data_IF_482682396493
#
_entry.id   IF_482682396493
#
_cell.length_a   1.000
_cell.length_b   1.000
_cell.length_c   1.000
_cell.angle_alpha   90.00
_cell.angle_beta   90.00
_cell.angle_gamma   90.00
#
_symmetry.space_group_name_H-M   'P 1'
#
loop_
_entity.id
_entity.type
_entity.pdbx_description
1 polymer ?
#
# COMPACT_ATOMS: atom_id res chain seq x y z
N UNK A 1 -3.24 -12.42 -8.49
CA UNK A 1 -2.71 -11.14 -8.93
C UNK A 1 -3.33 -9.56 -9.03
N UNK A 2 -2.94 -8.67 -8.54
CA UNK A 2 -4.25 -7.42 -9.28
C UNK A 2 -3.81 -6.99 -11.02
N UNK A 3 -5.63 -6.86 -11.45
CA UNK A 3 -5.49 -6.62 -12.63
C UNK A 3 -6.36 -5.31 -13.23
N UNK A 4 -5.31 -4.28 -14.11
CA UNK A 4 -5.61 -2.94 -14.52
C UNK A 4 -6.91 -3.14 -15.34
N UNK A 5 -7.62 -2.54 -15.19
CA UNK A 5 -9.26 -2.67 -16.02
C UNK A 5 -9.45 -1.16 -16.01
N UNK A 6 -10.62 -0.79 -17.28
CA UNK A 6 -10.95 0.30 -17.30
C UNK A 6 -11.98 -0.19 -18.26
N UNK A 7 -13.66 0.56 -17.18
CA UNK A 7 -15.18 -0.31 -17.46
C UNK A 7 -15.02 1.07 -19.24
N UNK A 8 -15.81 0.17 -19.79
CA UNK A 8 -16.43 1.22 -21.16
C UNK A 8 -17.58 2.08 -20.12
N UNK A 9 -18.19 2.20 -19.58
CA UNK A 9 -19.53 3.41 -19.35
C UNK A 9 -19.27 3.86 -17.86
N UNK A 10 -17.82 3.78 -17.40
CA UNK A 10 -17.31 4.45 -15.68
C UNK A 10 -15.95 4.89 -16.28
N UNK A 11 -15.75 6.47 -15.91
CA UNK A 11 -14.89 7.38 -16.39
C UNK A 11 -13.59 6.82 -15.38
N UNK A 12 -12.59 6.70 -15.50
CA UNK A 12 -11.16 6.64 -14.70
C UNK A 12 -10.72 4.72 -14.85
N UNK A 13 -10.00 4.50 -14.02
CA UNK A 13 -9.11 3.70 -14.29
C UNK A 13 -8.86 2.59 -12.71
N UNK A 14 -9.34 1.43 -12.95
CA UNK A 14 -9.77 0.42 -12.10
C UNK A 14 -8.74 -1.08 -11.52
N UNK A 15 -8.70 -1.30 -10.39
CA UNK A 15 -8.13 -2.50 -10.25
C UNK A 15 -8.78 -3.76 -9.40
N UNK A 16 -8.64 -4.44 -9.95
CA UNK A 16 -9.58 -5.83 -8.98
C UNK A 16 -8.63 -6.62 -8.40
N UNK A 17 -8.88 -7.12 -7.52
CA UNK A 17 -8.01 -8.32 -6.85
C UNK A 17 -8.81 -9.03 -5.83
N UNK A 18 -8.64 -9.92 -5.52
CA UNK A 18 -9.26 -10.72 -4.15
C UNK A 18 -8.32 -9.92 -2.80
N UNK A 19 -8.77 -10.05 -1.82
CA UNK A 19 -7.82 -9.69 -0.48
C UNK A 19 -9.32 -10.71 0.60
N UNK A 20 -8.28 -11.72 1.27
CA UNK A 20 -9.32 -12.48 2.29
C UNK A 20 -10.43 -13.18 1.79
N UNK A 21 -9.68 -13.65 0.50
CA UNK A 21 -10.79 -14.08 -0.41
C UNK A 21 -12.45 -13.16 -0.88
N UNK A 22 -12.30 -11.75 -0.72
CA UNK A 22 -12.82 -11.10 -1.39
C UNK A 22 -12.92 -10.33 -2.42
N UNK A 23 -13.34 -10.32 -3.34
CA UNK A 23 -13.38 -9.18 -4.65
C UNK A 23 -13.06 -7.67 -4.22
N UNK A 24 -12.10 -7.06 -4.50
CA UNK A 24 -11.65 -5.46 -3.77
C UNK A 24 -11.46 -5.07 -5.14
N UNK A 25 -12.09 -4.19 -5.32
CA UNK A 25 -11.87 -2.94 -6.52
C UNK A 25 -11.20 -1.74 -5.93
N UNK A 26 -10.55 -1.00 -6.36
CA UNK A 26 -9.44 0.12 -6.26
C UNK A 26 -9.59 1.19 -7.87
N UNK A 27 -10.01 2.22 -7.12
CA UNK A 27 -9.94 2.98 -8.03
C UNK A 27 -8.18 4.28 -8.38
N UNK A 28 -7.86 4.14 -9.25
CA UNK A 28 -6.49 4.75 -9.40
C UNK A 28 -6.78 6.60 -9.99
N UNK A 29 -6.02 7.48 -8.88
CA UNK A 29 -5.53 8.87 -9.39
C UNK A 29 -4.85 8.57 -10.84
N UNK A 30 -4.85 9.53 -11.18
CA UNK A 30 -4.07 10.24 -12.78
C UNK A 30 -2.76 9.14 -12.28
N UNK A 31 -1.91 9.85 -11.29
CA UNK A 31 -0.59 9.94 -10.62
C UNK A 31 -0.30 7.76 -10.76
N UNK A 32 -1.21 7.63 -10.18
CA UNK A 32 -1.49 6.06 -10.02
C UNK A 32 -0.94 5.21 -11.47
N UNK A 33 -1.78 5.98 -12.11
CA UNK A 33 -2.39 5.65 -13.42
C UNK A 33 -0.83 5.47 -14.63
N UNK A 34 0.12 6.22 -14.33
CA UNK A 34 1.06 6.83 -14.69
C UNK A 34 1.83 6.28 -14.27
N UNK A 35 2.34 5.89 -12.99
CA UNK A 35 3.17 4.78 -12.51
C UNK A 35 3.49 3.13 -12.83
N UNK A 36 1.91 2.88 -13.10
CA UNK A 36 1.98 1.75 -14.02
C UNK A 36 1.99 1.45 -15.57
N UNK A 37 1.55 2.52 -16.17
CA UNK A 37 1.90 2.42 -17.57
C UNK A 37 3.45 2.57 -17.66
N UNK A 38 4.59 3.51 -16.88
CA UNK A 38 5.50 3.88 -16.72
C UNK A 38 6.42 2.42 -16.65
N UNK A 39 5.96 1.85 -15.58
CA UNK A 39 6.22 0.09 -15.07
C UNK A 39 5.70 -0.79 -16.46
N UNK A 40 5.21 -0.43 -17.08
CA UNK A 40 5.12 -1.12 -18.42
C UNK A 40 3.82 -2.06 -17.97
N UNK A 41 2.75 -1.60 -17.48
CA UNK A 41 1.66 -2.53 -17.05
C UNK A 41 0.52 -1.84 -18.02
N UNK A 42 0.34 -2.43 -18.93
CA UNK A 42 -1.29 -2.23 -19.72
C UNK A 42 -2.63 -2.35 -19.21
N UNK A 43 -3.47 -2.01 -20.22
CA UNK A 43 -5.23 -2.70 -19.24
C UNK A 43 -5.02 -3.93 -20.05
N UNK A 44 -5.49 -4.81 -18.84
CA UNK A 44 -6.00 -5.99 -18.75
C UNK A 44 -4.78 -6.97 -18.87
N UNK A 45 -3.68 -6.05 -18.16
CA UNK A 45 -2.39 -7.07 -17.52
C UNK A 45 -2.30 -7.71 -16.02
N UNK A 46 -1.92 -8.26 -15.15
CA UNK A 46 -1.94 -8.51 -14.30
C UNK A 46 -0.42 -8.26 -13.93
N UNK A 47 -0.56 -7.68 -12.63
CA UNK A 47 0.59 -7.42 -12.11
C UNK A 47 1.31 -8.06 -10.36
N UNK A 48 2.28 -7.87 -9.81
CA UNK A 48 2.87 -7.98 -8.23
C UNK A 48 1.54 -6.94 -7.26
N UNK A 49 1.40 -8.38 -6.56
CA UNK A 49 0.48 -7.49 -5.26
C UNK A 49 1.29 -6.55 -4.67
N UNK A 50 2.66 -6.58 -4.53
CA UNK A 50 3.67 -5.43 -3.96
C UNK A 50 3.15 -3.87 -4.39
N UNK A 51 3.61 -3.75 -5.82
CA UNK A 51 3.17 -2.61 -6.63
C UNK A 51 1.47 -1.87 -6.28
N UNK A 52 0.57 -2.80 -6.04
CA UNK A 52 -1.17 -2.71 -5.53
C UNK A 52 -0.56 -2.22 -4.18
N UNK A 53 0.43 -2.75 -3.21
CA UNK A 53 0.57 -1.88 -1.70
C UNK A 53 1.10 -0.88 -1.63
N UNK A 54 2.15 -0.36 -2.37
CA UNK A 54 2.96 0.61 -2.68
C UNK A 54 1.96 1.56 -3.05
N UNK A 55 0.88 1.79 -3.98
CA UNK A 55 0.23 2.63 -4.71
C UNK A 55 -0.97 2.62 -3.63
N UNK A 56 -1.70 1.62 -2.98
CA UNK A 56 -2.46 2.15 -1.66
C UNK A 56 -2.03 2.88 -0.87
N UNK A 57 -0.70 2.71 -0.65
CA UNK A 57 0.16 3.17 0.41
C UNK A 57 0.41 4.74 0.50
N UNK A 58 0.85 5.33 -1.19
CA UNK A 58 0.64 6.39 -1.30
C UNK A 58 -0.77 6.95 -1.63
N UNK A 59 -1.95 6.54 -1.77
CA UNK A 59 -2.98 6.76 -1.92
C UNK A 59 -3.15 7.67 -3.38
N UNK A 60 -2.53 6.55 -3.90
CA UNK A 60 -2.74 6.31 -5.91
C UNK A 60 -3.74 5.07 -6.56
N UNK A 61 -4.04 4.19 -5.21
CA UNK A 61 -4.98 3.44 -5.45
C UNK A 61 -6.22 3.44 -4.06
N UNK A 62 -7.09 3.57 -4.01
CA UNK A 62 -8.03 4.13 -3.09
C UNK A 62 -9.30 3.55 -3.42
N UNK A 63 -10.47 3.01 -2.46
CA UNK A 63 -11.94 2.32 -2.50
C UNK A 63 -13.02 3.26 -2.30
N UNK A 64 -12.81 4.25 -2.08
CA UNK A 64 -14.17 5.44 -1.68
C UNK A 64 -14.88 4.82 -0.41
N UNK A 65 -14.47 4.00 0.33
CA UNK A 65 -14.89 4.11 1.49
C UNK A 65 -15.95 2.65 1.61
N UNK A 66 -16.10 2.20 0.12
CA UNK A 66 -16.92 0.67 0.38
C UNK A 66 -16.16 -0.61 -0.24
N UNK A 67 -15.13 -0.32 -0.93
CA UNK A 67 -13.89 -1.29 -1.20
C UNK A 67 -15.04 -2.58 -2.22
N UNK A 68 -16.31 -1.74 -2.77
CA UNK A 68 -17.24 -2.84 -3.09
C UNK A 68 -18.53 -1.91 -3.23
N UNK A 69 -18.25 -0.73 -4.63
CA UNK A 69 -19.12 0.10 -5.49
C UNK A 69 -20.03 -0.98 -6.17
N UNK A 70 -21.20 -1.05 -5.57
CA UNK A 70 -22.05 -1.75 -6.68
C UNK A 70 -21.63 -2.97 -6.76
N UNK A 71 -22.46 -4.24 -6.62
CA UNK A 71 -22.25 -5.60 -7.32
C UNK A 71 -21.75 -5.33 -8.88
N UNK A 72 -20.75 -5.30 -9.13
CA UNK A 72 -20.56 -5.80 -10.66
C UNK A 72 -21.62 -6.25 -11.39
N UNK A 73 -22.60 -5.55 -12.55
CA UNK A 73 -23.07 -6.52 -12.78
C UNK A 73 -23.34 -8.16 -13.21
N UNK A 74 -23.98 -8.84 -12.98
CA UNK A 74 -23.93 -10.45 -12.51
C UNK A 74 -23.46 -10.79 -13.79
N UNK A 75 -23.23 -10.50 -14.73
CA UNK A 75 -23.20 -10.39 -16.31
C UNK A 75 -21.49 -10.60 -16.16
N UNK A 76 -21.03 -9.14 -15.79
CA UNK A 76 -19.33 -8.98 -14.98
C UNK A 76 -18.40 -10.26 -14.49
N UNK A 77 -18.90 -11.02 -13.16
CA UNK A 77 -18.35 -11.82 -12.58
C UNK A 77 -18.72 -13.65 -13.28
N UNK A 78 -18.97 -13.64 -14.77
CA UNK A 78 -18.97 -14.78 -15.07
C UNK A 78 -17.99 -14.59 -16.66
N UNK A 79 -18.13 -13.27 -16.70
CA UNK A 79 -17.11 -12.91 -18.05
C UNK A 79 -15.21 -12.45 -17.26
N UNK A 80 -15.03 -12.48 -15.70
CA UNK A 80 -13.82 -12.98 -15.94
C UNK A 80 -13.35 -13.94 -14.83
N UNK A 81 -13.13 -15.18 -15.52
CA UNK A 81 -12.00 -15.73 -14.88
C UNK A 81 -10.60 -15.17 -13.95
N UNK A 82 -10.85 -14.59 -13.13
CA UNK A 82 -9.64 -13.79 -12.35
C UNK A 82 -9.57 -15.08 -11.95
N UNK A 83 -8.03 -15.87 -12.32
CA UNK A 83 -7.18 -16.50 -11.76
C UNK A 83 -6.43 -15.54 -10.50
N UNK A 84 -7.15 -15.00 -9.74
CA UNK A 84 -6.02 -14.10 -8.33
C UNK A 84 -4.70 -15.05 -7.84
N UNK A 85 -5.08 -16.77 -7.77
CA UNK A 85 -3.85 -17.38 -7.40
C UNK A 85 -2.48 -17.13 -7.41
N UNK A 86 -2.56 -16.80 -8.51
CA UNK A 86 -0.88 -16.65 -8.97
C UNK A 86 -0.15 -16.24 -8.11
N UNK A 87 -0.33 -14.97 -7.57
CA UNK A 87 0.51 -14.11 -6.16
C UNK A 87 1.75 -14.68 -5.45
N UNK A 88 2.72 -14.35 -5.53
CA UNK A 88 3.86 -14.85 -4.54
C UNK A 88 3.59 -14.22 -3.42
N UNK A 89 2.44 -12.90 -3.15
CA UNK A 89 2.78 -12.20 -2.19
C UNK A 89 1.19 -12.70 -1.46
N UNK A 90 1.55 -12.28 0.35
CA UNK A 90 0.32 -12.86 0.91
C UNK A 90 -0.40 -12.08 0.82
N UNK A 91 -1.91 -12.37 0.61
CA UNK A 91 -3.20 -11.13 1.13
C UNK A 91 -2.86 -10.47 2.29
N UNK A 92 -2.38 -10.83 3.51
CA UNK A 92 -2.01 -10.33 4.53
C UNK A 92 -0.97 -9.06 4.62
N UNK A 93 -0.27 -8.93 3.56
CA UNK A 93 0.48 -7.68 3.47
C UNK A 93 -0.66 -6.34 3.57
N UNK A 94 -1.77 -6.26 3.18
CA UNK A 94 -2.58 -5.25 3.14
C UNK A 94 -3.01 -5.17 4.81
N UNK A 95 -2.87 -3.80 5.56
CA UNK A 95 -3.22 -3.36 6.88
C UNK A 95 -4.94 -3.04 6.62
N UNK A 96 -5.24 -3.97 8.09
CA UNK A 96 -7.15 -3.49 7.89
C UNK A 96 -7.36 -3.15 8.95
N UNK A 97 -8.38 -2.33 9.31
CA UNK A 97 -9.38 -2.00 10.60
C UNK A 97 -9.34 -3.31 11.38
N UNK A 98 -8.45 -2.77 12.94
CA UNK A 98 -8.17 -3.39 14.12
C UNK A 98 -9.78 -3.91 14.34
N UNK A 99 -10.85 -3.93 14.24
CA UNK A 99 -12.46 -4.07 14.35
C UNK A 99 -13.31 -4.79 13.47
N UNK A 100 -12.88 -4.65 12.00
CA UNK A 100 -13.72 -5.39 11.36
C UNK A 100 -12.81 -5.40 10.10
N UNK A 101 -11.40 -5.76 10.19
CA UNK A 101 -11.02 -6.44 8.86
C UNK A 101 -11.33 -5.40 7.75
N UNK A 102 -11.79 -4.80 7.42
CA UNK A 102 -11.71 -3.77 6.28
C UNK A 102 -10.66 -3.17 5.98
N UNK A 103 -10.37 -2.96 4.87
CA UNK A 103 -9.75 -1.99 3.74
C UNK A 103 -9.87 -0.65 3.28
N UNK A 104 -11.27 -0.23 4.03
CA UNK A 104 -11.80 0.87 3.17
C UNK A 104 -11.37 1.89 4.38
N UNK A 105 -10.65 3.27 3.60
CA UNK A 105 -10.60 4.37 4.33
C UNK A 105 -9.93 4.50 5.60
N UNK A 106 -8.80 3.75 5.57
CA UNK A 106 -8.29 3.03 7.20
C UNK A 106 -7.46 4.45 7.87
N UNK A 107 -7.59 4.82 8.66
CA UNK A 107 -6.49 6.08 9.36
C UNK A 107 -6.37 5.44 10.51
N UNK A 108 -4.90 6.09 10.77
CA UNK A 108 -4.77 5.76 12.40
C UNK A 108 -4.76 6.66 13.34
N UNK A 109 -5.37 6.29 14.36
CA UNK A 109 -6.25 6.89 15.28
C UNK A 109 -5.54 6.71 16.16
N UNK A 110 -5.59 7.85 17.00
CA UNK A 110 -5.31 8.05 19.00
C UNK A 110 -6.49 8.21 19.41
N UNK A 111 -6.62 7.25 20.40
CA UNK A 111 -7.43 7.36 21.36
C UNK A 111 -7.71 7.48 22.88
N UNK A 112 -8.68 8.77 23.12
CA UNK A 112 -8.58 9.27 24.57
C UNK A 112 -7.90 8.17 25.70
N UNK A 113 -9.22 7.07 25.49
CA UNK A 113 -9.86 5.76 26.67
C UNK A 113 -8.78 4.75 27.06
N UNK A 114 -8.70 5.31 28.28
CA UNK A 114 -7.51 4.47 29.20
C UNK A 114 -5.86 4.55 28.84
N UNK A 115 -5.75 5.74 28.33
CA UNK A 115 -4.14 6.27 28.28
C UNK A 115 -4.22 6.17 26.79
N UNK A 116 -2.27 6.81 26.16
CA UNK A 116 -2.38 6.59 24.54
C UNK A 116 -2.03 6.05 24.72
N UNK A 117 -3.10 5.40 23.85
CA UNK A 117 -3.63 3.85 22.09
C UNK A 117 -3.52 4.56 21.49
N UNK A 118 -2.93 3.97 20.54
CA UNK A 118 -3.30 3.71 18.97
C UNK A 118 -3.67 2.50 18.61
N UNK A 119 -4.37 2.91 16.92
CA UNK A 119 -5.17 1.65 16.12
C UNK A 119 -5.17 2.19 15.00
N UNK A 120 -6.04 1.31 14.02
CA UNK A 120 -5.98 1.69 12.91
C UNK A 120 -7.64 1.47 12.56
N UNK A 121 -8.28 2.20 12.32
CA UNK A 121 -9.99 2.26 12.15
C UNK A 121 -10.61 2.51 10.98
N UNK A 122 -10.88 1.46 10.11
CA UNK A 122 -11.53 2.56 8.79
C UNK A 122 -13.29 3.02 9.07
N UNK A 123 -13.18 4.03 8.04
CA UNK A 123 -14.31 5.20 8.03
C UNK A 123 -15.41 4.70 9.31
N UNK A 124 -16.05 3.69 8.74
CA UNK A 124 -17.62 3.15 9.91
C UNK A 124 -17.27 2.94 11.42
N UNK A 125 -15.55 2.45 11.79
CA UNK A 125 -15.65 2.37 12.77
C UNK A 125 -14.94 3.16 13.73
N UNK A 126 -14.34 4.56 12.46
CA UNK A 126 -13.84 6.01 13.20
C UNK A 126 -15.53 6.46 13.86
N UNK A 127 -16.32 6.60 13.00
CA UNK A 127 -17.48 7.35 12.90
C UNK A 127 -18.38 6.97 14.43
N UNK A 128 -18.54 5.39 15.15
CA UNK A 128 -18.99 4.48 15.96
C UNK A 128 -18.18 5.18 17.56
N UNK A 129 -17.09 5.06 17.30
CA UNK A 129 -15.62 5.42 18.14
C UNK A 129 -15.14 6.94 18.16
N UNK A 130 -15.96 7.94 17.71
CA UNK A 130 -15.88 9.33 17.19
C UNK A 130 -15.43 10.45 18.76
N UNK A 131 -16.46 10.10 19.67
CA UNK A 131 -16.14 10.67 20.87
C UNK A 131 -14.81 10.48 21.70
N UNK A 132 -14.14 9.17 21.21
CA UNK A 132 -13.00 8.79 21.68
C UNK A 132 -11.95 8.73 21.08
N UNK A 133 -11.90 9.39 20.04
CA UNK A 133 -10.78 9.59 19.07
C UNK A 133 -9.85 11.07 19.37
N UNK A 134 -9.01 11.56 19.35
CA UNK A 134 -8.33 12.51 19.71
C UNK A 134 -7.97 13.00 18.05
N UNK A 135 -6.89 12.16 17.51
CA UNK A 135 -6.29 12.60 16.45
C UNK A 135 -6.62 10.96 15.31
N UNK A 136 -7.27 11.75 14.25
CA UNK A 136 -7.14 10.70 12.89
C UNK A 136 -6.39 11.17 11.53
N UNK A 137 -5.44 10.27 11.46
CA UNK A 137 -4.80 10.22 10.34
C UNK A 137 -4.73 9.27 9.01
N UNK A 138 -5.31 9.58 7.95
CA UNK A 138 -5.31 8.80 7.04
C UNK A 138 -4.15 8.32 6.48
N UNK A 139 -4.37 6.59 6.77
CA UNK A 139 -3.21 5.97 6.18
C UNK A 139 -2.21 5.67 4.76
N UNK A 140 -2.84 6.61 4.21
CA UNK A 140 -1.85 7.01 2.63
C UNK A 140 -0.99 8.39 3.35
N UNK A 141 -1.23 9.42 4.21
CA UNK A 141 -0.29 10.09 4.72
C UNK A 141 0.77 9.82 6.30
N UNK A 142 0.23 8.87 6.48
CA UNK A 142 1.35 7.32 7.89
C UNK A 142 2.41 7.43 6.66
N UNK A 143 3.86 8.07 7.01
CA UNK A 143 4.91 7.13 6.77
C UNK A 143 5.86 6.92 8.21
N UNK A 144 7.08 6.37 8.20
CA UNK A 144 7.64 6.05 8.98
C UNK A 144 8.11 7.02 10.04
N UNK A 145 8.44 7.96 9.49
CA UNK A 145 8.59 9.39 9.79
C UNK A 145 7.79 9.95 10.77
N UNK A 146 6.20 10.00 10.33
CA UNK A 146 4.90 10.39 11.00
C UNK A 146 4.45 9.58 12.13
N UNK A 147 4.69 8.25 11.63
CA UNK A 147 4.41 7.31 13.08
C UNK A 147 5.39 7.49 14.31
N UNK A 148 6.55 7.78 13.52
CA UNK A 148 7.51 7.56 15.34
C UNK A 148 7.18 8.96 15.87
N UNK A 149 7.43 10.53 15.09
CA UNK A 149 7.00 11.36 15.06
C UNK A 149 5.48 11.33 16.40
N UNK A 150 4.42 10.97 15.47
CA UNK A 150 2.64 10.73 16.63
C UNK A 150 3.36 10.08 17.83
N UNK A 151 3.83 8.86 18.00
CA UNK A 151 3.95 8.04 18.79
C UNK A 151 4.85 8.52 20.23
N UNK A 152 5.77 9.46 19.61
CA UNK A 152 7.08 10.43 21.11
C UNK A 152 5.87 11.35 21.26
N UNK A 153 5.30 12.58 20.11
CA UNK A 153 4.67 13.71 20.67
C UNK A 153 3.36 13.09 21.70
N UNK A 154 2.55 12.20 21.36
CA UNK A 154 1.29 11.66 21.82
C UNK A 154 1.66 10.90 23.34
N UNK A 155 2.90 10.67 23.24
CA UNK A 155 3.50 9.37 24.42
C UNK A 155 2.87 8.09 24.29
N UNK A 156 2.21 7.59 23.00
CA UNK A 156 1.66 6.53 22.95
C UNK A 156 2.74 5.35 23.30
N UNK A 157 2.15 4.07 24.03
CA UNK A 157 3.16 3.28 24.72
C UNK A 157 2.18 2.10 24.40
N UNK A 158 0.80 2.29 23.89
CA UNK A 158 -0.19 1.17 23.81
C UNK A 158 -0.29 0.86 22.34
N UNK A 159 -0.24 -0.39 21.80
CA UNK A 159 -0.85 -0.20 20.37
C UNK A 159 -1.54 -1.48 19.98
N UNK A 160 -2.70 -1.73 19.37
CA UNK A 160 -3.33 -3.29 18.94
C UNK A 160 -2.16 -3.78 17.76
N UNK A 161 -2.42 -4.59 17.08
CA UNK A 161 -2.11 -5.34 16.81
C UNK A 161 -2.09 -5.23 15.12
N UNK A 162 -3.07 -4.52 14.54
CA UNK A 162 -3.25 -3.91 13.10
C UNK A 162 -2.09 -2.63 12.76
N UNK A 163 -2.16 -1.89 14.73
CA UNK A 163 -0.93 -0.78 14.15
C UNK A 163 0.35 -1.22 14.29
N UNK A 164 0.84 -2.68 14.82
CA UNK A 164 2.26 -3.19 15.18
C UNK A 164 1.84 -3.61 13.53
N UNK A 165 1.43 -4.63 12.83
CA UNK A 165 1.52 -5.04 11.25
C UNK A 165 1.89 -3.96 10.58
N UNK A 166 1.25 -2.65 10.79
CA UNK A 166 1.59 -1.50 9.89
C UNK A 166 3.13 -0.88 9.79
N UNK A 167 3.30 -0.94 11.37
CA UNK A 167 4.63 -0.74 11.30
C UNK A 167 5.64 -1.41 10.94
N UNK A 168 5.39 -2.62 11.11
CA UNK A 168 6.33 -3.74 10.68
C UNK A 168 6.94 -3.34 9.27
N UNK A 169 5.56 -3.76 8.47
CA UNK A 169 5.11 -3.17 6.95
C UNK A 169 6.20 -1.81 6.48
N UNK A 170 5.92 -0.43 7.21
CA UNK A 170 6.58 0.49 7.24
C UNK A 170 8.15 0.61 7.27
N UNK A 171 8.58 -0.67 8.64
CA UNK A 171 9.90 -0.98 8.76
C UNK A 171 10.64 -1.84 7.29
N UNK A 172 9.94 -3.16 6.66
CA UNK A 172 10.55 -3.48 5.88
C UNK A 172 10.63 -2.78 4.69
N UNK A 173 9.63 -2.01 4.43
CA UNK A 173 9.43 -1.07 3.18
C UNK A 173 11.08 -0.36 3.15
N UNK A 174 11.32 0.57 4.38
CA UNK A 174 12.05 1.04 4.28
C UNK A 174 13.44 0.45 4.33
N UNK A 175 13.64 -0.96 4.93
CA UNK A 175 15.10 -1.58 4.51
C UNK A 175 15.30 -1.85 3.23
N UNK A 176 13.97 -2.65 2.93
CA UNK A 176 14.26 -2.99 1.22
C UNK A 176 14.62 -1.90 0.04
N UNK A 177 13.94 -0.39 0.61
CA UNK A 177 14.54 0.70 0.21
C UNK A 177 16.71 1.18 -0.17
N UNK A 178 16.73 1.16 1.39
CA UNK A 178 18.03 1.25 1.81
C UNK A 178 18.97 -0.10 1.03
N UNK A 179 18.64 -1.35 1.12
CA UNK A 179 19.32 -2.26 0.67
C UNK A 179 19.25 -2.07 -0.91
N UNK A 180 18.59 -1.40 -1.56
CA UNK A 180 18.56 -1.49 -3.07
C UNK A 180 19.37 0.16 -3.28
N UNK A 181 19.33 0.94 -2.95
CA UNK A 181 20.24 1.73 -2.42
C UNK A 181 21.62 1.69 -2.26
N UNK A 182 21.82 0.91 -1.63
CA UNK A 182 23.36 0.59 -0.91
C UNK A 182 24.29 -0.39 -1.95
N UNK A 183 23.08 -1.66 -2.63
CA UNK A 183 23.57 -2.06 -3.41
C UNK A 183 24.06 -1.29 -4.77
N UNK A 184 22.74 -0.67 -4.89
CA UNK A 184 23.24 0.50 -6.80
C UNK A 184 24.46 1.46 -6.49
N UNK A 185 25.01 1.53 -4.97
CA UNK A 185 25.96 2.52 -4.78
C UNK A 185 27.22 1.46 -4.82
N UNK A 186 27.42 0.54 -4.09
CA UNK A 186 28.12 -0.60 -4.51
C UNK A 186 28.43 -1.41 -5.86
N UNK A 187 27.03 -1.36 -6.88
CA UNK A 187 27.70 -1.19 -8.36
C UNK A 187 28.02 -0.53 -8.97
N UNK A 188 28.20 1.32 -8.79
CA UNK A 188 28.40 2.31 -9.12
C UNK A 188 30.00 2.25 -8.65
N UNK A 189 29.84 1.81 -7.48
CA UNK A 189 31.87 2.26 -6.92
C UNK A 189 32.57 1.08 -7.79
N UNK A 190 31.92 -0.15 -8.06
CA UNK A 190 32.33 -1.27 -8.83
C UNK A 190 32.39 -1.10 -10.03
N UNK A 191 31.97 -0.69 -11.00
CA UNK A 191 32.27 0.36 -12.04
C UNK A 191 33.07 0.94 -12.44
N UNK A 192 32.73 2.44 -11.25
CA UNK A 192 34.47 3.67 -11.52
C UNK A 192 35.84 2.69 -11.37
N UNK A 193 35.94 1.52 -10.01
CA UNK A 193 37.30 0.89 -9.96
C UNK A 193 37.71 -0.04 -11.13
N UNK A 194 36.55 -0.39 -12.04
CA UNK A 194 37.01 -1.49 -12.91
C UNK A 194 37.43 -0.37 -14.20
N UNK A 195 36.66 0.65 -14.40
CA UNK A 195 37.20 1.91 -15.53
C UNK A 195 38.82 2.23 -15.31
N UNK A 196 39.48 2.42 -14.07
CA UNK A 196 40.43 3.45 -13.47
C UNK A 196 41.38 2.22 -13.80
N UNK A 197 41.10 0.68 -13.70
CA UNK A 197 42.22 -0.35 -14.21
C UNK A 197 42.62 -0.64 -15.69
N UNK A 198 41.49 0.17 -17.07
CA UNK A 198 41.95 -0.03 -17.70
C UNK A 198 42.08 1.56 -18.46
N UNK A 199 42.86 2.15 -17.38
CA UNK A 199 43.66 3.59 -18.04
C UNK A 199 44.82 3.52 -17.56
N UNK A 200 45.24 2.44 -16.57
CA UNK A 200 46.73 2.35 -15.88
C UNK A 200 47.61 1.36 -16.98
N UNK A 201 47.06 0.69 -18.28
CA UNK A 201 47.66 -0.14 -18.89
C UNK A 201 48.60 0.59 -20.45
N UNK A 202 48.81 1.97 -20.20
CA UNK A 202 49.68 1.93 -21.22
C UNK A 202 50.22 3.62 -20.74
N UNK A 203 51.17 2.86 -20.67
CA UNK A 203 52.64 3.51 -20.20
C UNK A 203 53.96 2.62 -19.89
N UNK A 204 54.25 2.40 -21.24
CA UNK A 204 55.53 2.18 -21.94
C UNK A 204 56.48 1.37 -20.90
#
# INVERSE_FOLDING_TARGET
>A
MPVLHKYKDKEGYYLLTSIKGLVVTFQLTPEGLEKLITSGIEIGKKFPRALLLDLYRTGDAYTYGTGVEEPLPKVVARQLEFDFSDDPEPESMFPSCANCSSLNDLHLVEMKEKGPFASILCADCRVKKSKSIDTSIPLSLVNRGTLNFLLELKGIRQVDKAFSAYQDLLNAEFKSKWEKMAKTKKKIQKELFKNDKKGQRTLI
#
